data_IF_682819311985
#
_entry.id   IF_682819311985
#
_cell.length_a   1.000
_cell.length_b   1.000
_cell.length_c   1.000
_cell.angle_alpha   90.00
_cell.angle_beta   90.00
_cell.angle_gamma   90.00
#
_symmetry.space_group_name_H-M   'P 1'
#
loop_
_entity.id
_entity.type
_entity.pdbx_description
1 polymer ?
#
# COMPACT_ATOMS: atom_id res chain seq x y z
N UNK A 1 -6.73 8.77 1.77
CA UNK A 1 -6.65 7.64 2.76
C UNK A 1 -7.86 8.19 4.43
N UNK A 2 -7.59 9.18 4.24
CA UNK A 2 -7.60 10.20 5.75
C UNK A 2 -7.73 9.57 7.02
N UNK A 3 -6.41 9.31 7.22
CA UNK A 3 -5.68 9.14 8.35
C UNK A 3 -5.72 10.44 9.28
N UNK A 4 -5.79 10.15 10.12
CA UNK A 4 -5.54 11.11 11.44
C UNK A 4 -5.16 11.33 12.69
N UNK A 5 -4.10 11.74 12.80
CA UNK A 5 -3.42 11.54 13.96
C UNK A 5 -4.96 11.39 15.57
N UNK A 6 -4.94 10.31 16.20
CA UNK A 6 -5.68 10.73 17.30
C UNK A 6 -5.30 10.33 18.38
N UNK A 7 -3.83 10.35 18.98
CA UNK A 7 -3.22 10.51 19.74
C UNK A 7 -1.42 10.32 19.91
N UNK A 8 -1.01 11.40 20.71
CA UNK A 8 0.92 11.21 20.87
C UNK A 8 0.79 10.50 22.39
N UNK A 9 1.85 9.52 22.38
CA UNK A 9 1.86 9.49 23.87
C UNK A 9 3.52 9.00 23.99
N UNK A 10 4.38 10.66 23.68
CA UNK A 10 5.48 10.96 23.36
C UNK A 10 6.17 11.17 22.23
N UNK A 11 7.48 11.41 21.93
CA UNK A 11 8.19 11.66 20.84
C UNK A 11 8.35 10.29 19.84
N UNK A 12 8.31 9.21 20.62
CA UNK A 12 8.99 7.66 20.03
C UNK A 12 7.08 6.96 20.17
N UNK A 13 6.16 7.70 19.91
CA UNK A 13 4.85 6.60 20.03
C UNK A 13 3.78 7.82 19.46
N UNK A 14 2.75 7.23 18.84
CA UNK A 14 1.33 7.86 18.77
C UNK A 14 0.40 7.19 17.76
N UNK A 15 -0.79 7.62 17.93
CA UNK A 15 -1.55 6.93 17.71
C UNK A 15 -1.99 7.45 16.39
N UNK A 16 -2.29 7.00 15.26
CA UNK A 16 -3.67 7.75 14.15
C UNK A 16 -4.71 6.88 14.06
N UNK A 17 -6.21 7.31 13.33
CA UNK A 17 -7.37 6.50 13.13
C UNK A 17 -7.70 6.56 11.85
N UNK A 18 -8.30 5.69 11.45
CA UNK A 18 -8.86 6.10 9.74
C UNK A 18 -10.23 5.06 9.62
N UNK A 19 -11.33 5.72 9.23
CA UNK A 19 -12.57 5.31 8.93
C UNK A 19 -12.90 4.26 7.59
N UNK A 20 -12.52 3.09 7.63
CA UNK A 20 -12.45 2.46 6.64
C UNK A 20 -13.80 2.67 5.76
N UNK A 21 -13.52 3.67 4.37
CA UNK A 21 -14.86 3.97 4.07
C UNK A 21 -14.54 2.80 2.20
N UNK A 22 -15.99 3.08 1.94
CA UNK A 22 -16.36 2.91 0.19
C UNK A 22 -15.33 3.35 -0.44
N UNK A 23 -14.58 2.61 -1.65
CA UNK A 23 -13.46 2.90 -2.52
C UNK A 23 -11.99 3.03 -1.90
N UNK A 24 -11.74 2.25 -0.62
CA UNK A 24 -10.54 1.43 -0.24
C UNK A 24 -10.80 0.42 0.07
N UNK A 25 -11.80 -0.04 -0.31
CA UNK A 25 -11.97 -2.07 0.21
C UNK A 25 -12.09 -2.79 -1.37
N UNK A 26 -11.96 -3.84 -0.98
CA UNK A 26 -11.99 -4.86 -2.11
C UNK A 26 -13.62 -4.87 -2.03
N UNK A 27 -13.94 -5.95 -3.42
CA UNK A 27 -15.17 -6.46 -3.65
C UNK A 27 -15.92 -7.71 -2.34
N UNK A 28 -15.11 -8.12 -1.44
CA UNK A 28 -15.49 -8.91 0.03
C UNK A 28 -15.66 -7.60 0.89
N UNK A 29 -15.55 -5.95 0.45
CA UNK A 29 -15.78 -5.32 1.61
C UNK A 29 -14.94 -5.17 2.95
N UNK A 30 -13.68 -6.04 2.77
CA UNK A 30 -12.40 -5.50 3.04
C UNK A 30 -11.67 -4.39 2.63
N UNK A 31 -10.82 -4.18 3.74
CA UNK A 31 -9.88 -2.91 3.32
C UNK A 31 -8.82 -3.71 2.68
N UNK A 32 -8.48 -2.68 1.63
CA UNK A 32 -7.53 -3.44 0.19
C UNK A 32 -5.85 -3.09 1.03
N UNK A 33 -5.23 -4.02 1.12
CA UNK A 33 -3.56 -4.53 2.26
C UNK A 33 -3.15 -3.47 1.96
N UNK A 34 -3.16 -3.00 0.67
CA UNK A 34 -1.97 -1.98 0.23
C UNK A 34 -2.86 -0.36 1.13
N UNK A 35 -3.86 -0.31 1.14
CA UNK A 35 -4.67 0.83 1.77
C UNK A 35 -4.11 0.49 3.44
N UNK A 36 -3.92 -0.17 3.88
CA UNK A 36 -3.40 -0.45 5.09
C UNK A 36 -1.88 -0.37 5.51
N UNK A 37 -1.49 -0.75 4.38
CA UNK A 37 0.10 -0.41 4.45
C UNK A 37 0.34 1.07 4.42
N UNK A 38 -0.40 1.33 3.35
CA UNK A 38 -0.06 2.99 2.90
C UNK A 38 -0.53 3.82 4.54
N UNK A 39 -0.99 3.18 4.97
CA UNK A 39 -1.55 4.39 6.26
C UNK A 39 -0.64 4.16 7.61
N UNK A 40 -0.02 2.88 7.45
CA UNK A 40 0.70 2.43 8.68
C UNK A 40 2.19 3.19 8.01
N UNK A 41 2.46 3.38 6.88
CA UNK A 41 3.77 3.91 6.16
C UNK A 41 3.21 5.63 6.62
N UNK A 42 2.18 5.93 6.38
CA UNK A 42 2.19 7.64 6.14
C UNK A 42 1.98 7.84 7.83
N UNK A 43 1.30 7.04 9.20
CA UNK A 43 2.10 7.40 10.32
C UNK A 43 3.21 6.93 10.96
N UNK A 44 4.12 6.38 9.90
CA UNK A 44 4.98 6.31 10.76
C UNK A 44 6.40 7.60 9.85
N UNK A 45 6.05 7.93 8.84
CA UNK A 45 6.75 8.86 8.34
C UNK A 45 6.07 10.37 9.13
N UNK A 46 4.91 10.54 9.32
CA UNK A 46 4.52 11.71 10.39
C UNK A 46 4.77 11.97 11.52
N UNK A 47 4.72 10.81 12.28
CA UNK A 47 5.76 10.87 13.71
C UNK A 47 7.37 10.78 13.68
N UNK A 48 8.00 10.07 12.97
CA UNK A 48 9.24 10.15 12.29
C UNK A 48 9.72 11.29 12.09
N UNK A 49 9.22 12.37 10.61
CA UNK A 49 9.46 13.18 10.11
C UNK A 49 10.06 12.71 8.64
N UNK A 50 10.35 11.68 8.73
CA UNK A 50 11.30 11.08 7.47
C UNK A 50 10.63 10.04 6.90
N UNK A 51 11.23 10.27 5.59
CA UNK A 51 10.58 9.22 4.28
C UNK A 51 10.62 7.33 4.57
N UNK A 52 9.69 7.12 3.94
CA UNK A 52 10.06 5.41 4.11
C UNK A 52 10.73 5.19 3.14
N UNK A 53 11.74 4.10 3.55
CA UNK A 53 13.03 3.45 3.03
C UNK A 53 12.84 1.92 2.12
N UNK A 54 11.80 1.34 3.53
CA UNK A 54 11.33 -0.05 3.40
C UNK A 54 10.49 -0.16 4.33
N UNK A 55 9.86 -0.77 4.08
CA UNK A 55 8.42 -1.54 5.23
C UNK A 55 8.33 -2.96 4.65
N UNK A 56 7.62 -4.00 5.59
CA UNK A 56 7.08 -5.10 5.47
C UNK A 56 5.70 -5.09 5.92
N UNK A 57 5.18 -5.83 5.83
CA UNK A 57 3.73 -6.60 6.43
C UNK A 57 3.20 -7.46 6.67
N UNK A 58 2.78 -7.87 7.73
CA UNK A 58 2.01 -8.84 7.88
C UNK A 58 0.60 -9.14 8.06
N UNK A 59 -0.08 -9.60 7.38
CA UNK A 59 -1.76 -9.60 7.39
C UNK A 59 -2.31 -10.35 8.65
N UNK A 60 -3.18 -10.28 9.31
CA UNK A 60 -3.70 -11.15 10.21
C UNK A 60 -5.01 -10.72 9.90
N UNK A 61 -5.53 -10.29 9.71
CA UNK A 61 -7.15 -9.88 9.87
C UNK A 61 -7.30 -9.05 8.51
N UNK A 62 -8.96 -8.91 8.64
CA UNK A 62 -9.46 -7.74 8.37
C UNK A 62 -10.01 -6.42 8.55
N UNK A 63 -10.04 -5.46 7.97
CA UNK A 63 -11.21 -4.47 8.46
C UNK A 63 -12.36 -4.14 7.61
N UNK A 64 -13.59 -3.85 7.68
CA UNK A 64 -14.76 -3.62 6.79
C UNK A 64 -15.08 -1.89 6.76
N UNK A 65 -15.81 -1.75 5.43
CA UNK A 65 -16.73 -0.63 5.65
C UNK A 65 -17.44 -0.08 6.84
N UNK A 66 -16.92 1.02 7.38
CA UNK A 66 -17.56 1.42 8.76
C UNK A 66 -16.67 1.66 9.84
N UNK A 67 -15.85 0.31 10.04
CA UNK A 67 -15.47 0.06 11.03
C UNK A 67 -14.21 0.77 10.78
N UNK A 68 -13.50 1.91 12.48
CA UNK A 68 -12.45 2.45 12.81
C UNK A 68 -10.86 1.78 12.59
N UNK A 69 -9.89 1.94 12.08
CA UNK A 69 -8.49 1.23 12.33
C UNK A 69 -7.86 2.08 12.78
N UNK A 70 -7.27 1.78 13.98
CA UNK A 70 -6.25 2.52 14.69
C UNK A 70 -4.89 2.23 14.80
N UNK A 71 -3.86 2.99 14.24
CA UNK A 71 -2.90 2.50 13.93
C UNK A 71 -2.23 2.95 15.03
N UNK A 72 -1.21 2.38 15.49
CA UNK A 72 -0.10 2.20 16.65
C UNK A 72 1.15 2.37 16.38
N UNK A 73 1.76 3.23 16.28
CA UNK A 73 3.20 3.72 16.44
C UNK A 73 4.06 3.44 17.43
N UNK A 74 5.55 2.98 16.80
CA UNK A 74 6.63 3.22 17.61
C UNK A 74 7.84 3.17 16.72
N UNK A 75 8.46 4.21 17.41
CA UNK A 75 9.46 4.62 16.36
C UNK A 75 11.01 3.40 17.66
N UNK A 76 10.92 2.39 16.87
CA UNK A 76 11.80 1.20 18.36
C UNK A 76 13.17 2.08 18.27
N UNK A 77 13.68 2.48 17.71
CA UNK A 77 15.50 3.19 17.32
C UNK A 77 15.72 4.38 16.57
N UNK A 78 15.85 5.17 17.29
CA UNK A 78 15.63 6.55 16.72
C UNK A 78 17.89 6.80 16.32
N UNK A 79 17.47 6.34 14.90
CA UNK A 79 18.95 6.19 14.73
C UNK A 79 19.41 8.01 14.23
N UNK A 80 20.34 8.39 13.59
CA UNK A 80 21.08 9.35 13.09
C UNK A 80 20.59 9.65 11.71
N UNK A 81 20.54 9.01 10.61
CA UNK A 81 20.43 8.45 9.66
C UNK A 81 19.33 7.40 9.21
N UNK A 82 18.84 6.32 9.84
CA UNK A 82 18.14 5.53 9.57
C UNK A 82 16.92 5.49 10.74
N UNK A 83 15.87 5.10 11.38
CA UNK A 83 15.14 5.10 12.52
C UNK A 83 14.37 3.70 12.32
N UNK A 84 14.20 2.74 12.92
CA UNK A 84 13.41 1.37 13.11
C UNK A 84 11.99 1.88 13.76
N UNK A 85 11.24 1.55 13.14
CA UNK A 85 9.92 1.64 13.45
C UNK A 85 8.74 0.45 13.41
N UNK A 86 7.87 0.58 13.83
CA UNK A 86 6.57 -0.46 14.14
C UNK A 86 5.70 0.59 13.98
N UNK A 87 4.25 -0.31 13.27
CA UNK A 87 3.05 0.10 13.19
C UNK A 87 2.22 -1.37 13.35
N UNK A 88 0.77 -0.96 14.06
CA UNK A 88 0.30 -2.24 14.69
C UNK A 88 -1.50 -1.82 14.51
N UNK A 89 -2.31 -2.20 13.82
CA UNK A 89 -3.58 -1.66 13.16
C UNK A 89 -3.99 -2.77 14.13
N UNK A 90 -5.50 -2.00 14.40
CA UNK A 90 -6.49 -2.35 14.55
C UNK A 90 -7.86 -2.19 14.97
N UNK A 91 -8.41 -2.87 14.45
CA UNK A 91 -10.19 -2.44 15.12
C UNK A 91 -10.18 -2.89 16.23
N UNK A 92 -11.16 -2.11 17.40
CA UNK A 92 -11.10 -2.84 18.55
C UNK A 92 -9.50 -3.49 19.20
N UNK A 93 -10.09 -4.68 19.77
CA UNK A 93 -8.98 -5.24 20.38
C UNK A 93 -8.29 -6.38 19.10
N UNK A 94 -9.44 -6.64 17.93
CA UNK A 94 -8.58 -7.26 16.58
C UNK A 94 -7.17 -6.43 15.57
N UNK A 95 -6.07 -7.76 16.23
CA UNK A 95 -5.30 -6.73 15.03
C UNK A 95 -5.69 -7.35 13.72
N UNK A 96 -5.05 -6.56 12.53
CA UNK A 96 -5.66 -6.33 11.28
C UNK A 96 -4.16 -6.99 10.17
N UNK A 97 -3.07 -5.74 10.73
CA UNK A 97 -1.61 -6.04 10.21
C UNK A 97 -0.60 -5.37 11.34
N UNK A 98 0.33 -5.99 11.28
CA UNK A 98 1.36 -5.36 11.69
C UNK A 98 2.42 -4.79 10.69
N UNK A 99 3.50 -4.02 10.58
CA UNK A 99 4.04 -3.00 9.67
C UNK A 99 5.30 -3.29 10.83
N UNK A 100 6.20 -3.55 9.88
CA UNK A 100 7.86 -3.16 10.38
C UNK A 100 8.28 -2.33 9.11
N UNK A 101 9.02 -0.89 9.57
CA UNK A 101 9.55 -0.35 8.60
C UNK A 101 11.26 0.41 8.84
N UNK A 102 11.27 0.64 7.71
CA UNK A 102 13.13 1.45 8.15
C UNK A 102 12.45 2.95 7.43
N UNK A 103 12.57 3.99 8.48
CA UNK A 103 12.44 5.40 7.23
C UNK A 103 13.60 6.37 7.88
N UNK A 104 14.31 7.40 6.98
CA UNK A 104 15.36 8.28 6.96
C UNK A 104 16.03 8.25 5.32
N UNK A 105 17.11 8.86 5.57
CA UNK A 105 18.12 8.85 4.77
C UNK A 105 19.48 8.30 4.95
N UNK A 106 19.90 7.87 4.42
CA UNK A 106 21.59 7.53 4.28
C UNK A 106 22.04 8.14 2.83
N UNK A 107 22.95 9.40 3.14
CA UNK A 107 23.87 9.80 1.60
C UNK A 107 24.70 8.76 1.09
N UNK A 108 24.63 8.97 0.39
CA UNK A 108 25.80 7.64 -0.48
C UNK A 108 26.17 8.59 -1.91
N UNK A 109 27.72 8.40 -1.70
CA UNK A 109 28.87 8.92 -2.53
C UNK A 109 28.61 8.22 -3.87
N UNK A 110 28.10 7.51 -4.04
CA UNK A 110 27.45 6.55 -5.60
C UNK A 110 26.32 6.22 -5.47
N UNK A 111 25.25 6.20 -6.44
CA UNK A 111 24.01 5.27 -6.67
C UNK A 111 23.91 4.70 -7.98
N UNK A 112 23.71 3.67 -7.70
CA UNK A 112 23.76 3.11 -9.10
C UNK A 112 22.30 1.76 -9.28
N UNK A 113 21.71 1.98 -10.35
CA UNK A 113 20.71 0.49 -10.47
C UNK A 113 20.98 -0.10 -11.09
N UNK A 114 20.92 -1.27 -10.53
CA UNK A 114 21.38 -2.61 -10.78
C UNK A 114 20.26 -3.48 -11.49
N UNK A 115 19.12 -3.24 -11.54
CA UNK A 115 17.99 -3.39 -12.19
C UNK A 115 17.50 -2.58 -12.71
N UNK A 116 17.22 -2.80 -14.17
CA UNK A 116 16.79 -2.00 -15.20
C UNK A 116 15.31 -2.88 -15.40
N UNK A 117 14.57 -1.43 -15.99
CA UNK A 117 13.07 -1.77 -16.09
C UNK A 117 13.11 -2.99 -17.45
N UNK A 118 12.11 -3.65 -17.56
CA UNK A 118 11.97 -4.29 -18.47
C UNK A 118 11.91 -3.50 -20.11
N UNK A 119 11.92 -3.95 -20.96
CA UNK A 119 11.60 -3.36 -22.41
C UNK A 119 10.39 -3.68 -22.43
N UNK A 120 9.48 -2.70 -22.27
CA UNK A 120 7.72 -3.01 -22.89
C UNK A 120 6.84 -2.51 -23.28
N UNK A 121 5.90 -2.42 -23.65
CA UNK A 121 4.98 -1.16 -24.72
C UNK A 121 4.55 -0.13 -23.73
N UNK A 122 4.36 1.02 -24.26
CA UNK A 122 4.02 2.15 -22.61
C UNK A 122 2.42 1.65 -22.61
N UNK A 123 1.79 2.04 -21.60
CA UNK A 123 0.32 2.20 -21.26
C UNK A 123 -0.89 2.36 -22.65
N UNK A 124 -0.30 3.16 -23.45
CA UNK A 124 -1.36 3.77 -24.33
C UNK A 124 -1.48 2.50 -25.69
N UNK A 125 -0.43 1.94 -25.68
CA UNK A 125 -0.34 0.72 -26.59
C UNK A 125 -1.08 -0.45 -26.34
N UNK A 126 -1.54 -0.81 -25.09
CA UNK A 126 -1.57 -1.43 -24.02
C UNK A 126 -3.75 -1.88 -24.30
N UNK A 127 -4.03 -2.57 -24.24
CA UNK A 127 -5.87 -2.58 -23.89
C UNK A 127 -5.90 -2.72 -22.40
N UNK A 128 -7.30 -1.69 -21.55
CA UNK A 128 -7.33 -1.34 -20.38
C UNK A 128 -8.15 -2.25 -20.34
N UNK A 129 -7.96 -3.04 -18.97
CA UNK A 129 -8.82 -4.06 -18.29
C UNK A 129 -9.79 -3.77 -18.21
N UNK A 130 -11.14 -4.75 -18.29
CA UNK A 130 -12.56 -4.38 -17.95
C UNK A 130 -12.99 -4.47 -16.22
N UNK A 131 -13.36 -3.32 -15.86
CA UNK A 131 -13.57 -3.55 -14.59
C UNK A 131 -15.00 -4.49 -14.69
N UNK A 132 -14.68 -5.75 -13.12
CA UNK A 132 -15.82 -6.26 -12.87
C UNK A 132 -16.95 -5.54 -12.78
N UNK A 133 -17.95 -6.10 -12.92
CA UNK A 133 -19.71 -5.30 -12.22
C UNK A 133 -19.68 -5.56 -10.95
N UNK A 134 -19.00 -6.12 -10.15
CA UNK A 134 -19.45 -6.52 -8.38
C UNK A 134 -17.67 -5.21 -8.30
N UNK A 135 -17.06 -4.51 -9.02
CA UNK A 135 -16.33 -3.74 -8.05
C UNK A 135 -16.83 -2.23 -7.96
N UNK A 136 -18.03 -2.01 -8.07
CA UNK A 136 -18.61 -0.37 -7.47
C UNK A 136 -18.10 -0.38 -6.15
N UNK A 137 -17.71 1.39 -6.12
CA UNK A 137 -17.69 1.71 -5.03
C UNK A 137 -16.24 0.62 -3.97
N UNK A 138 -15.58 0.22 -5.02
CA UNK A 138 -14.16 -0.23 -4.12
C UNK A 138 -13.43 0.39 -4.89
N UNK A 139 -11.67 -0.19 -4.31
CA UNK A 139 -10.76 0.46 -5.04
C UNK A 139 -10.67 -0.06 -6.43
N UNK A 140 -10.58 -1.15 -6.91
CA UNK A 140 -11.11 -1.36 -8.31
C UNK A 140 -10.95 -0.32 -9.25
N UNK A 141 -12.69 0.04 -8.64
CA UNK A 141 -13.45 1.07 -9.27
C UNK A 141 -12.55 2.18 -9.98
N UNK A 142 -11.17 2.77 -9.14
CA UNK A 142 -10.50 3.53 -9.46
C UNK A 142 -9.52 3.44 -10.18
N UNK A 143 -9.21 2.34 -10.45
CA UNK A 143 -7.88 1.23 -10.98
C UNK A 143 -7.94 1.68 -12.60
N UNK A 144 -6.93 2.40 -13.04
CA UNK A 144 -6.39 1.91 -14.59
C UNK A 144 -5.38 0.75 -14.39
N UNK A 145 -5.85 -0.33 -14.87
CA UNK A 145 -4.79 -1.48 -15.19
C UNK A 145 -4.42 -1.94 -16.67
N UNK A 146 -3.52 -2.39 -17.27
CA UNK A 146 -3.11 -2.91 -18.56
C UNK A 146 -2.18 -3.85 -18.01
N UNK A 147 -2.46 -5.52 -18.41
CA UNK A 147 -1.40 -6.18 -19.07
C UNK A 147 -0.31 -6.26 -19.99
N UNK A 148 1.06 -6.51 -19.80
CA UNK A 148 1.98 -6.55 -20.36
C UNK A 148 2.57 -8.18 -20.36
N UNK A 149 2.58 -8.52 -19.41
CA UNK A 149 2.12 -10.63 -19.44
C UNK A 149 1.11 -10.09 -18.12
N UNK A 150 0.24 -11.59 -18.41
CA UNK A 150 -0.74 -11.58 -17.58
C UNK A 150 -2.10 -12.21 -18.43
N UNK A 151 -3.23 -12.97 -18.01
CA UNK A 151 -4.18 -13.45 -18.41
C UNK A 151 -5.53 -12.71 -17.39
N UNK A 152 -6.73 -12.16 -18.63
CA UNK A 152 -8.00 -11.89 -17.94
C UNK A 152 -8.50 -13.33 -17.32
N UNK A 153 -9.49 -13.71 -16.11
CA UNK A 153 -9.98 -14.60 -15.48
C UNK A 153 -10.76 -15.32 -17.04
N UNK A 154 -11.24 -15.14 -17.48
CA UNK A 154 -11.97 -15.46 -18.77
C UNK A 154 -10.87 -16.35 -20.00
N UNK A 155 -9.81 -16.14 -19.45
CA UNK A 155 -8.57 -16.35 -20.31
C UNK A 155 -8.03 -17.48 -19.73
N UNK A 156 -8.29 -18.02 -18.61
CA UNK A 156 -7.68 -19.26 -17.50
C UNK A 156 -8.06 -20.61 -18.32
N UNK A 157 -7.33 -21.25 -19.40
CA UNK A 157 -7.91 -22.29 -19.69
C UNK A 157 -7.19 -23.64 -18.78
N UNK A 158 -6.86 -23.61 -17.43
CA UNK A 158 -6.03 -24.33 -16.74
C UNK A 158 -5.25 -24.56 -16.91
N UNK A 159 -4.40 -24.05 -17.89
CA UNK A 159 -2.94 -24.32 -18.21
C UNK A 159 -1.91 -23.09 -17.65
N UNK A 160 -1.18 -24.31 -16.45
CA UNK A 160 -0.34 -23.15 -15.43
C UNK A 160 0.60 -22.01 -16.85
N UNK A 161 0.76 -20.84 -16.17
CA UNK A 161 2.03 -20.46 -16.46
C UNK A 161 3.25 -19.90 -15.94
N UNK A 162 4.00 -19.85 -16.26
CA UNK A 162 5.57 -19.20 -15.71
C UNK A 162 5.06 -18.71 -14.42
N UNK A 163 4.03 -18.30 -14.23
CA UNK A 163 3.75 -17.16 -12.74
C UNK A 163 4.26 -15.96 -13.12
N UNK A 164 4.94 -15.48 -13.78
CA UNK A 164 4.91 -13.79 -14.00
C UNK A 164 3.47 -13.19 -14.34
N UNK A 165 3.07 -12.22 -13.98
CA UNK A 165 3.22 -11.14 -14.15
C UNK A 165 3.07 -9.46 -14.08
N UNK A 166 3.00 -9.31 -15.28
CA UNK A 166 3.80 -7.60 -15.35
C UNK A 166 2.22 -6.80 -15.88
N UNK A 167 2.61 -5.84 -15.47
CA UNK A 167 1.32 -4.60 -15.41
C UNK A 167 1.72 -3.40 -14.99
N UNK A 168 0.69 -2.54 -16.08
CA UNK A 168 0.66 -0.78 -16.01
C UNK A 168 -0.28 -0.85 -14.77
N UNK A 169 -0.23 -0.17 -14.00
CA UNK A 169 -1.42 0.30 -12.86
C UNK A 169 -1.59 1.91 -12.45
N UNK A 170 -2.57 2.42 -12.33
CA UNK A 170 -2.27 4.14 -11.89
C UNK A 170 -4.04 3.61 -11.34
N UNK A 171 -3.76 4.75 -10.23
CA UNK A 171 -5.45 4.89 -9.82
C UNK A 171 -5.15 7.12 -10.19
N UNK A 172 -5.88 7.21 -11.18
CA UNK A 172 -6.39 8.45 -11.70
C UNK A 172 -7.27 9.28 -10.92
N UNK A 173 -6.76 10.88 -10.43
CA UNK A 173 -8.17 12.04 -9.79
C UNK A 173 -7.34 11.70 -8.53
N UNK A 174 -6.96 10.40 -7.96
CA UNK A 174 -6.66 10.36 -6.64
C UNK A 174 -4.98 10.25 -6.31
N UNK A 175 -4.03 9.92 -7.30
CA UNK A 175 -2.99 10.26 -7.22
C UNK A 175 -2.01 10.50 -8.11
N UNK A 176 -1.50 11.80 -7.82
CA UNK A 176 -0.65 12.73 -8.41
C UNK A 176 0.78 12.55 -8.76
N UNK A 177 1.12 11.84 -7.62
CA UNK A 177 2.35 11.66 -8.14
C UNK A 177 2.86 9.82 -7.80
N UNK A 178 3.95 9.57 -7.49
CA UNK A 178 4.59 8.77 -6.75
C UNK A 178 5.13 8.95 -5.41
N UNK A 179 4.84 8.63 -4.39
CA UNK A 179 5.23 8.31 -2.86
C UNK A 179 5.19 7.42 -2.30
N UNK A 180 5.74 6.78 -1.10
CA UNK A 180 5.64 5.89 -0.40
C UNK A 180 4.12 5.00 -0.08
N UNK A 181 3.22 5.93 0.19
CA UNK A 181 1.93 5.50 0.28
C UNK A 181 1.37 5.17 -0.43
N UNK A 182 1.41 5.64 -2.32
CA UNK A 182 1.20 4.94 -3.70
C UNK A 182 1.50 3.89 -3.92
N UNK A 183 2.85 3.81 -3.73
CA UNK A 183 3.57 2.74 -3.97
C UNK A 183 2.80 1.40 -2.85
N UNK A 184 2.96 1.91 -2.37
CA UNK A 184 2.21 0.33 -0.88
C UNK A 184 0.56 0.66 -1.61
N UNK A 185 0.08 1.10 -1.43
CA UNK A 185 -1.79 0.66 -2.20
C UNK A 185 -1.35 -0.04 -3.59
N UNK A 186 -0.71 0.81 -4.64
CA UNK A 186 -0.11 -0.17 -5.90
C UNK A 186 0.85 -1.99 -5.63
N UNK A 187 1.36 -1.71 -5.11
CA UNK A 187 2.11 -2.86 -4.72
C UNK A 187 1.39 -4.04 -4.13
N UNK A 188 0.34 -4.13 -3.92
CA UNK A 188 -0.82 -4.83 -3.30
C UNK A 188 -1.29 -5.34 -4.33
N UNK A 189 -0.59 -5.65 -5.63
CA UNK A 189 -1.54 -6.56 -6.88
C UNK A 189 -0.62 -7.43 -7.06
N UNK A 190 -1.15 -8.60 -6.49
CA UNK A 190 -0.58 -9.88 -7.06
C UNK A 190 -1.78 -10.83 -7.75
#
# INVERSE_FOLDING_TARGET
>A
LGIEPSGVFGPTNGRWSMIVRPGVVTGGNFLWGGCGLAAAVAAIEELSGRTCVWATAQYLSYARTGETMDVDVTLAVVGHQITQARAVCRVGDREILTVNAAVGERPFEYAHSFVKMPDVPPPSALKQRAHRSDVSNTIHEKMEERFVIGRELEELDEIPNDGRTLMWARIPDVIDGVDTATLAVLGDFV
#
